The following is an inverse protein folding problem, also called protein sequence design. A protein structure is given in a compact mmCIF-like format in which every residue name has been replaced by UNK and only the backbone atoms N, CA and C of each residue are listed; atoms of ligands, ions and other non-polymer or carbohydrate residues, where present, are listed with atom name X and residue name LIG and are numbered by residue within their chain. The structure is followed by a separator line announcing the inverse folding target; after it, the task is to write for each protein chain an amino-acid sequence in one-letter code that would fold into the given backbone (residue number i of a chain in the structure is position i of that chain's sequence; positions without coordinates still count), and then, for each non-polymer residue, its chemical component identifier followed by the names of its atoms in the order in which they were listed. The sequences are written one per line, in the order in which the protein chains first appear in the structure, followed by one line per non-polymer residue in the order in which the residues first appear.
data_IF_175566494292
#
_entry.id   IF_175566494292
#
_cell.length_a   1.000
_cell.length_b   1.000
_cell.length_c   1.000
_cell.angle_alpha   90.00
_cell.angle_beta   90.00
_cell.angle_gamma   90.00
#
_symmetry.space_group_name_H-M   'P 1'
#
loop_
_entity.id
_entity.type
_entity.pdbx_description
1 polymer ?
#
# COMPACT_ATOMS: atom_id res chain seq x y z
N UNK A 1 -1.07 -5.45 12.70
CA UNK A 1 -1.79 -6.57 11.73
C UNK A 1 -2.86 -5.86 11.47
N UNK A 2 -3.21 -4.58 11.06
CA UNK A 2 -4.80 -3.57 10.83
C UNK A 2 -4.75 -3.78 9.36
N UNK A 3 -3.87 -3.98 8.18
CA UNK A 3 -4.11 -3.46 6.75
C UNK A 3 -5.05 -4.30 6.11
N UNK A 4 -5.69 -5.23 6.13
CA UNK A 4 -6.66 -5.87 5.83
C UNK A 4 -8.08 -5.25 6.34
N UNK A 5 -7.93 -4.92 7.85
CA UNK A 5 -9.06 -4.38 7.88
C UNK A 5 -9.32 -3.41 7.39
N UNK A 6 -8.08 -2.37 7.11
CA UNK A 6 -8.35 -1.23 6.48
C UNK A 6 -8.97 -1.28 5.00
N UNK A 7 -8.51 -2.05 4.17
CA UNK A 7 -9.07 -2.47 2.96
C UNK A 7 -10.36 -2.79 3.12
N UNK A 8 -10.92 -3.52 3.90
CA UNK A 8 -12.31 -3.73 4.05
C UNK A 8 -13.68 -2.51 4.40
N UNK A 9 -12.52 -1.94 5.16
CA UNK A 9 -13.42 -0.76 5.75
C UNK A 9 -13.72 0.31 5.11
N UNK A 10 -12.38 0.56 3.79
CA UNK A 10 -12.51 1.54 2.79
C UNK A 10 -13.76 1.25 1.84
N UNK A 11 -13.99 -0.06 1.58
CA UNK A 11 -15.51 -0.47 0.41
C UNK A 11 -16.39 -0.46 1.31
N UNK A 12 -16.65 -0.52 2.27
CA UNK A 12 -17.61 -0.22 3.68
C UNK A 12 -18.21 1.22 3.55
N UNK A 13 -16.75 1.71 3.35
CA UNK A 13 -17.35 3.50 3.65
C UNK A 13 -17.77 4.19 2.00
N UNK A 14 -17.19 2.98 0.90
CA UNK A 14 -17.57 3.64 -0.11
C UNK A 14 -19.09 3.06 -0.53
N UNK A 15 -19.74 1.84 -0.24
CA UNK A 15 -20.70 1.71 -0.14
C UNK A 15 -21.84 2.44 0.60
N UNK A 16 -21.47 2.66 1.92
CA UNK A 16 -22.07 3.39 2.65
C UNK A 16 -21.12 4.88 3.50
N UNK A 17 -21.76 6.02 2.27
CA UNK A 17 -20.97 7.53 3.24
C UNK A 17 -21.65 7.58 4.08
N UNK A 18 -20.89 8.18 5.07
CA UNK A 18 -20.79 8.98 5.83
C UNK A 18 -21.19 7.84 7.37
N UNK A 19 -21.23 6.36 7.16
CA UNK A 19 -21.98 5.43 8.20
C UNK A 19 -20.72 5.21 9.15
N UNK A 20 -19.51 5.07 8.55
CA UNK A 20 -18.32 4.63 9.01
C UNK A 20 -16.72 5.87 8.98
N UNK A 21 -16.40 5.89 10.29
CA UNK A 21 -15.07 6.84 10.67
C UNK A 21 -13.73 5.57 11.05
N UNK A 22 -12.62 5.53 10.11
CA UNK A 22 -12.17 5.00 10.59
C UNK A 22 -10.88 5.39 11.40
N UNK A 23 -10.59 5.03 12.57
CA UNK A 23 -8.78 5.57 13.27
C UNK A 23 -8.08 4.80 13.50
N UNK A 24 -6.86 5.10 12.86
CA UNK A 24 -5.88 3.81 13.29
C UNK A 24 -5.06 4.90 14.72
N UNK A 25 -5.14 4.22 15.93
CA UNK A 25 -4.30 4.73 17.25
C UNK A 25 -3.01 3.81 17.07
N UNK A 26 -2.18 4.57 17.75
CA UNK A 26 -1.04 4.23 18.51
C UNK A 26 -0.84 3.52 20.04
N UNK A 27 0.07 3.65 20.36
CA UNK A 27 -0.19 3.06 22.33
C UNK A 27 0.80 4.03 23.00
N UNK A 28 0.51 5.50 22.50
CA UNK A 28 0.95 6.52 23.32
C UNK A 28 -0.26 7.22 23.83
N UNK A 29 -0.01 7.40 25.25
CA UNK A 29 -1.39 8.29 26.35
C UNK A 29 -1.93 9.92 24.98
N UNK A 30 -0.56 10.21 24.94
CA UNK A 30 -0.90 11.54 24.31
C UNK A 30 -1.67 11.26 23.42
N UNK A 31 -1.91 10.34 22.58
CA UNK A 31 -2.96 10.31 21.36
C UNK A 31 -4.37 10.41 21.50
N UNK A 32 -4.79 9.81 22.95
CA UNK A 32 -6.37 10.06 23.06
C UNK A 32 -6.48 11.33 23.65
N UNK A 33 -5.51 12.77 23.46
CA UNK A 33 -5.73 13.77 23.94
C UNK A 33 -6.26 14.43 22.52
N UNK A 34 -6.63 14.20 21.55
CA UNK A 34 -6.64 14.81 20.10
C UNK A 34 -7.66 13.93 19.49
N UNK A 35 -8.48 12.98 20.87
CA UNK A 35 -10.06 12.16 19.95
C UNK A 35 -10.59 13.04 19.98
N UNK A 36 -11.55 14.19 20.65
CA UNK A 36 -11.93 15.17 20.18
C UNK A 36 -11.84 15.90 18.98
N UNK A 37 -11.09 16.10 19.07
CA UNK A 37 -10.63 17.15 17.83
C UNK A 37 -11.02 16.21 16.13
N UNK A 38 -10.33 15.22 16.29
CA UNK A 38 -10.56 13.88 15.14
C UNK A 38 -12.29 13.52 15.05
N UNK A 39 -12.80 13.15 16.02
CA UNK A 39 -14.37 13.24 16.15
C UNK A 39 -14.81 14.20 15.01
N UNK A 40 -14.54 15.65 15.03
CA UNK A 40 -15.82 16.81 14.62
C UNK A 40 -14.35 17.05 13.35
N UNK A 41 -13.53 16.71 12.58
CA UNK A 41 -12.59 17.36 11.58
C UNK A 41 -13.05 16.80 10.46
N UNK A 42 -14.37 16.51 10.11
CA UNK A 42 -14.90 15.73 8.70
C UNK A 42 -14.10 14.49 8.19
N UNK A 43 -12.86 13.99 8.75
CA UNK A 43 -12.21 12.94 7.67
C UNK A 43 -13.24 11.92 8.51
N UNK A 44 -12.89 10.95 7.24
CA UNK A 44 -13.57 9.44 7.12
C UNK A 44 -12.39 8.73 7.57
N UNK A 45 -11.13 8.80 7.17
CA UNK A 45 -9.55 8.12 7.32
C UNK A 45 -8.82 8.99 8.43
N UNK A 46 -8.11 8.37 9.45
CA UNK A 46 -7.27 8.98 10.08
C UNK A 46 -6.06 8.32 10.34
N UNK A 47 -5.02 8.23 11.09
CA UNK A 47 -4.08 7.82 11.92
C UNK A 47 -3.53 8.80 13.45
N UNK A 48 -3.53 8.50 14.26
CA UNK A 48 -2.85 8.78 15.23
C UNK A 48 -1.37 8.37 15.49
N UNK A 49 -0.58 9.16 15.62
CA UNK A 49 0.72 9.06 15.99
C UNK A 49 1.67 9.82 17.12
N UNK A 50 1.94 9.89 18.13
CA UNK A 50 2.92 10.59 18.58
C UNK A 50 1.95 11.91 19.30
N UNK A 51 0.77 11.53 19.52
CA UNK A 51 0.14 13.03 19.94
C UNK A 51 -0.58 14.01 18.49
N UNK A 52 -0.27 13.17 17.45
CA UNK A 52 -0.83 13.90 15.94
C UNK A 52 -1.40 13.26 15.42
N UNK A 53 -3.04 13.58 14.76
CA UNK A 53 -3.69 13.57 13.97
C UNK A 53 -3.11 13.84 12.29
N UNK A 54 -3.34 12.35 11.44
CA UNK A 54 -2.75 12.51 10.00
C UNK A 54 -4.19 12.29 9.21
N UNK A 55 -4.29 13.11 8.35
CA UNK A 55 -5.62 12.29 7.41
C UNK A 55 -4.69 12.04 6.14
N UNK A 56 -4.97 10.72 5.69
CA UNK A 56 -4.52 9.87 3.95
C UNK A 56 -4.64 10.55 2.68
N UNK A 57 -3.61 11.13 1.99
CA UNK A 57 -3.85 12.01 0.74
C UNK A 57 -2.77 10.89 -0.66
N UNK A 58 -3.80 10.86 -1.46
CA UNK A 58 -3.00 10.85 -2.60
C UNK A 58 -2.03 11.80 -3.35
N UNK A 59 -1.03 12.05 -3.36
CA UNK A 59 -0.11 12.84 -4.01
C UNK A 59 0.55 12.01 -5.35
N UNK A 60 0.52 13.11 -6.35
CA UNK A 60 0.98 12.13 -7.35
C UNK A 60 3.02 12.21 -6.95
N UNK A 61 3.42 11.17 -7.46
CA UNK A 61 4.72 10.93 -7.11
C UNK A 61 5.72 11.38 -8.68
N UNK A 62 5.80 12.04 -8.92
CA UNK A 62 6.64 12.45 -10.32
C UNK A 62 7.37 10.97 -10.97
N UNK A 63 7.65 10.48 -12.00
CA UNK A 63 7.84 9.49 -12.53
C UNK A 63 9.03 9.42 -12.13
N UNK A 64 9.74 8.58 -11.62
CA UNK A 64 11.20 7.99 -11.31
C UNK A 64 11.23 8.21 -12.91
N UNK A 65 12.34 8.96 -13.32
CA UNK A 65 13.01 8.99 -14.91
C UNK A 65 13.48 7.74 -14.97
N UNK A 66 14.63 7.59 -16.06
CA UNK A 66 15.83 6.20 -15.72
C UNK A 66 15.75 5.93 -14.52
N UNK A 67 15.40 5.46 -13.68
CA UNK A 67 15.31 4.55 -12.27
C UNK A 67 16.52 3.51 -12.51
N UNK A 68 17.53 3.63 -11.87
CA UNK A 68 18.48 2.81 -11.79
C UNK A 68 17.92 1.72 -12.07
N UNK A 69 18.59 1.27 -13.78
CA UNK A 69 17.67 -0.37 -14.60
C UNK A 69 17.91 -1.33 -13.16
N UNK A 70 16.66 -1.78 -12.39
CA UNK A 70 16.96 -3.41 -12.15
C UNK A 70 17.70 -4.83 -12.48
N UNK A 71 19.17 -4.38 -12.61
CA UNK A 71 20.20 -5.82 -12.63
C UNK A 71 19.29 -6.61 -11.95
N UNK A 72 18.76 -7.83 -12.06
CA UNK A 72 18.80 -8.97 -12.00
C UNK A 72 19.93 -9.80 -11.42
N UNK A 73 20.71 -10.77 -10.25
CA UNK A 73 21.59 -11.42 -10.69
C UNK A 73 21.61 -12.39 -11.42
N UNK A 74 22.32 -12.95 -12.31
CA UNK A 74 21.62 -13.87 -13.69
C UNK A 74 22.23 -15.17 -13.01
N UNK A 75 22.64 -15.41 -11.63
CA UNK A 75 22.84 -17.06 -10.96
C UNK A 75 21.16 -17.33 -10.37
N UNK A 76 20.37 -16.22 -10.30
CA UNK A 76 19.49 -15.89 -9.40
C UNK A 76 18.40 -16.45 -9.91
N UNK A 77 17.16 -17.25 -9.38
CA UNK A 77 15.51 -17.48 -9.54
C UNK A 77 14.47 -16.40 -9.29
N UNK A 78 13.89 -16.20 -10.24
CA UNK A 78 12.65 -15.28 -9.04
C UNK A 78 11.53 -15.86 -9.81
N UNK A 79 11.00 -16.18 -8.00
CA UNK A 79 9.85 -17.25 -7.75
C UNK A 79 8.65 -16.23 -7.93
N UNK A 80 7.14 -16.41 -8.60
CA UNK A 80 6.48 -15.70 -8.74
C UNK A 80 5.04 -16.54 -8.46
N UNK A 81 3.77 -15.77 -7.66
CA UNK A 81 2.56 -16.72 -7.30
C UNK A 81 1.89 -15.70 -8.50
N UNK A 82 1.37 -16.73 -9.24
CA UNK A 82 0.15 -16.37 -10.79
C UNK A 82 1.30 -15.50 -11.48
N UNK A 83 2.25 -16.50 -11.26
CA UNK A 83 2.93 -16.16 -13.42
C UNK A 83 2.72 -16.48 -14.14
N UNK A 84 2.08 -17.43 -14.16
CA UNK A 84 1.28 -18.30 -15.55
C UNK A 84 0.22 -16.92 -15.70
N UNK A 85 -0.35 -16.18 -14.79
CA UNK A 85 -1.40 -14.93 -15.71
C UNK A 85 -1.12 -14.32 -16.03
N UNK A 86 -2.17 -13.23 -16.54
CA UNK A 86 -2.08 -11.95 -17.99
C UNK A 86 -1.11 -10.92 -17.44
N UNK A 87 -1.18 -10.56 -15.97
CA UNK A 87 -0.26 -9.69 -15.81
C UNK A 87 1.26 -10.38 -15.54
N UNK A 88 1.31 -11.69 -14.99
CA UNK A 88 2.54 -12.48 -14.41
C UNK A 88 3.29 -12.47 -15.82
N UNK A 89 2.82 -13.25 -17.30
CA UNK A 89 2.96 -13.05 -18.39
C UNK A 89 3.74 -12.03 -19.19
N UNK A 90 3.38 -10.62 -18.76
CA UNK A 90 3.55 -9.86 -19.27
C UNK A 90 4.89 -8.99 -18.01
N UNK A 91 5.21 -9.33 -17.08
CA UNK A 91 6.07 -9.01 -15.35
C UNK A 91 7.02 -10.20 -16.19
N UNK A 92 6.59 -11.27 -16.39
CA UNK A 92 7.97 -12.11 -16.85
C UNK A 92 8.89 -12.25 -18.01
N UNK A 93 8.25 -11.60 -18.92
CA UNK A 93 8.77 -11.18 -20.41
C UNK A 93 9.66 -9.79 -20.03
N UNK A 94 9.23 -8.47 -19.16
CA UNK A 94 9.84 -7.64 -18.80
C UNK A 94 11.12 -7.72 -18.11
N UNK A 95 10.72 -8.72 -16.91
CA UNK A 95 12.23 -9.31 -16.22
C UNK A 95 13.42 -10.06 -17.07
N UNK A 96 12.84 -11.01 -18.57
CA UNK A 96 13.84 -11.35 -19.23
C UNK A 96 14.59 -10.38 -19.81
N UNK A 97 13.38 -9.55 -20.69
CA UNK A 97 14.30 -8.61 -21.60
C UNK A 97 15.07 -7.45 -20.58
N UNK A 98 14.37 -6.84 -20.19
CA UNK A 98 14.84 -5.77 -19.19
C UNK A 98 15.51 -6.04 -17.97
N UNK A 99 15.84 -6.79 -17.16
CA UNK A 99 16.41 -7.12 -16.15
C UNK A 99 17.41 -8.09 -16.18
N UNK A 100 17.21 -8.51 -17.41
CA UNK A 100 18.44 -10.42 -17.44
C UNK A 100 18.82 -11.44 -16.82
N UNK A 101 16.89 -11.36 -16.35
CA UNK A 101 16.28 -12.66 -15.73
C UNK A 101 16.42 -14.17 -16.44
N UNK A 102 17.08 -14.98 -15.84
CA UNK A 102 17.45 -16.27 -16.07
C UNK A 102 16.68 -17.31 -16.43
N UNK A 103 16.51 -17.41 -14.67
CA UNK A 103 15.43 -18.32 -14.05
C UNK A 103 14.41 -17.90 -13.81
N UNK A 104 12.86 -18.29 -14.13
CA UNK A 104 11.84 -17.95 -13.46
C UNK A 104 10.90 -19.11 -13.15
N UNK A 105 10.86 -19.30 -11.88
CA UNK A 105 9.76 -20.18 -11.05
C UNK A 105 8.42 -20.01 -10.62
N UNK A 106 7.30 -20.15 -11.63
CA UNK A 106 5.88 -19.67 -11.20
C UNK A 106 5.51 -20.83 -9.83
N UNK A 107 4.95 -20.57 -8.85
CA UNK A 107 4.52 -21.35 -7.55
C UNK A 107 2.80 -20.96 -7.31
#
# INVERSE_FOLDING_TARGET
ASAAVWGLLRSAQSENPGGIVLLDLDEDPASLWVLPGVLTCCETQLAVGAGEALAPRMAGVPSAGEAERLVLDPGGTVVGRGATGTLGALLARHLVRECGASSLLPV
#
